data_IF_847159321756
#
_entry.id   IF_847159321756
#
_cell.length_a   1.000
_cell.length_b   1.000
_cell.length_c   1.000
_cell.angle_alpha   90.00
_cell.angle_beta   90.00
_cell.angle_gamma   90.00
#
_symmetry.space_group_name_H-M   'P 1'
#
loop_
_entity.id
_entity.type
_entity.pdbx_description
1 polymer ?
#
# COMPACT_ATOMS: atom_id res chain seq x y z
N UNK A 1 14.41 4.95 -0.42
CA UNK A 1 14.66 4.00 -1.27
C UNK A 1 14.19 3.98 -2.63
N UNK A 2 14.29 4.91 -3.86
CA UNK A 2 13.59 4.08 -4.91
C UNK A 2 14.84 3.52 -5.22
N UNK A 3 14.10 2.06 -5.96
CA UNK A 3 15.06 0.80 -6.39
C UNK A 3 15.84 1.20 -7.80
N UNK A 4 16.93 1.22 -7.98
CA UNK A 4 17.53 1.16 -9.27
C UNK A 4 16.43 1.08 -10.43
N UNK A 5 16.00 -0.11 -10.51
CA UNK A 5 15.14 0.18 -12.01
C UNK A 5 14.03 1.19 -11.35
N UNK A 6 12.88 1.56 -10.52
CA UNK A 6 12.61 2.47 -10.54
C UNK A 6 12.75 3.70 -11.21
N UNK A 7 14.19 4.69 -10.79
CA UNK A 7 14.75 5.22 -11.46
C UNK A 7 15.25 5.61 -12.53
N UNK A 8 15.88 4.46 -13.34
CA UNK A 8 16.03 4.38 -14.44
C UNK A 8 14.23 4.23 -15.38
N UNK A 9 13.60 3.87 -15.08
CA UNK A 9 12.43 4.33 -15.37
C UNK A 9 11.73 5.47 -15.54
N UNK A 10 11.58 6.44 -14.33
CA UNK A 10 11.27 7.28 -14.23
C UNK A 10 11.88 8.28 -15.48
N UNK A 11 14.00 7.99 -15.19
CA UNK A 11 14.53 8.80 -16.52
C UNK A 11 14.33 8.77 -17.43
N UNK A 12 13.72 7.51 -18.40
CA UNK A 12 13.70 6.74 -20.11
C UNK A 12 12.07 7.54 -19.78
N UNK A 13 11.13 7.77 -19.53
CA UNK A 13 9.87 8.69 -18.98
C UNK A 13 10.05 10.28 -19.27
N UNK A 14 10.74 10.63 -18.59
CA UNK A 14 10.93 12.14 -18.34
C UNK A 14 11.83 12.27 -19.90
N UNK A 15 12.87 11.28 -20.39
CA UNK A 15 13.60 11.81 -21.72
C UNK A 15 12.70 11.50 -22.66
N UNK A 16 11.61 10.72 -22.45
CA UNK A 16 10.56 10.63 -23.56
C UNK A 16 9.70 11.42 -23.94
N UNK A 17 9.55 12.20 -22.58
CA UNK A 17 8.03 13.21 -22.35
C UNK A 17 8.32 14.72 -22.70
N UNK A 18 9.52 14.99 -22.04
CA UNK A 18 9.85 16.76 -21.67
C UNK A 18 11.29 16.86 -22.64
N UNK A 19 10.57 17.90 -23.46
CA UNK A 19 12.11 18.38 -23.78
C UNK A 19 12.56 19.73 -23.70
N UNK A 20 12.07 19.92 -22.31
CA UNK A 20 12.90 21.30 -21.67
C UNK A 20 13.10 21.43 -19.72
N UNK A 21 13.66 21.92 -19.43
CA UNK A 21 14.06 21.59 -18.34
C UNK A 21 12.78 21.97 -17.21
N UNK A 22 12.29 22.72 -17.50
CA UNK A 22 11.43 23.10 -16.37
C UNK A 22 10.46 21.77 -16.97
N UNK A 23 9.68 21.44 -18.02
CA UNK A 23 8.60 20.42 -17.74
C UNK A 23 9.92 19.04 -17.07
N UNK A 24 11.23 18.44 -17.60
CA UNK A 24 11.66 17.85 -16.73
C UNK A 24 11.72 17.66 -15.47
N UNK A 25 12.03 18.96 -14.65
CA UNK A 25 12.13 19.23 -13.06
C UNK A 25 10.55 18.75 -12.57
N UNK A 26 9.78 19.49 -13.45
CA UNK A 26 8.30 18.98 -12.99
C UNK A 26 7.63 17.46 -12.95
N UNK A 27 8.16 16.51 -14.43
CA UNK A 27 8.00 15.23 -14.32
C UNK A 27 8.66 14.12 -13.28
N UNK A 28 9.87 14.77 -12.43
CA UNK A 28 10.61 14.16 -12.07
C UNK A 28 10.17 14.10 -10.63
N UNK A 29 9.93 15.80 -10.24
CA UNK A 29 8.84 15.43 -9.05
C UNK A 29 7.61 14.70 -9.14
N UNK A 30 6.60 14.60 -9.85
CA UNK A 30 5.85 14.22 -10.34
C UNK A 30 5.85 12.60 -9.79
N UNK A 31 6.78 12.28 -10.87
CA UNK A 31 6.72 10.61 -10.81
C UNK A 31 7.55 10.56 -9.41
N UNK A 32 8.15 11.11 -9.17
CA UNK A 32 8.77 10.36 -7.47
C UNK A 32 7.81 10.93 -6.66
N UNK A 33 6.67 11.56 -6.51
CA UNK A 33 5.35 11.64 -5.95
C UNK A 33 4.66 10.70 -5.79
N UNK A 34 4.27 10.25 -7.27
CA UNK A 34 3.39 9.03 -7.73
C UNK A 34 3.70 7.77 -7.71
N UNK A 35 5.54 7.51 -7.39
CA UNK A 35 5.87 5.87 -6.94
C UNK A 35 5.35 6.32 -5.17
N UNK A 36 6.08 7.28 -4.20
CA UNK A 36 5.97 6.49 -2.90
C UNK A 36 4.05 6.93 -2.43
N UNK A 37 2.98 7.65 -3.20
CA UNK A 37 2.15 7.58 -3.17
C UNK A 37 1.43 6.03 -2.95
N UNK A 38 1.86 5.49 -4.66
CA UNK A 38 1.60 3.96 -4.95
C UNK A 38 2.04 3.20 -3.84
N UNK A 39 3.23 3.44 -3.27
CA UNK A 39 3.79 2.56 -1.83
C UNK A 39 2.67 2.37 -0.88
N UNK A 40 2.49 3.66 -0.78
CA UNK A 40 1.41 3.75 0.79
C UNK A 40 0.29 3.50 0.50
N UNK A 41 -0.47 3.46 -0.99
CA UNK A 41 -1.04 2.47 -0.92
C UNK A 41 -1.67 1.01 -0.79
N UNK A 42 -0.08 0.22 -1.54
CA UNK A 42 0.02 -0.85 -1.51
C UNK A 42 0.25 -1.12 -0.22
N UNK A 43 1.21 -0.91 0.68
CA UNK A 43 1.28 -1.01 1.82
C UNK A 43 -0.08 -0.81 2.95
N UNK A 44 -0.83 0.47 2.51
CA UNK A 44 -2.29 0.00 3.65
C UNK A 44 -3.16 -1.05 2.91
N UNK A 45 -3.37 -1.72 1.68
CA UNK A 45 -3.88 -2.65 1.14
C UNK A 45 -3.36 -3.85 1.51
N UNK A 46 -2.35 -3.89 1.89
CA UNK A 46 -1.11 -5.19 2.54
C UNK A 46 -1.94 -5.40 3.98
N UNK A 47 -1.98 -4.33 4.56
CA UNK A 47 -2.13 -4.30 6.17
C UNK A 47 -4.23 -4.53 6.08
N UNK A 48 -4.71 -4.34 5.51
CA UNK A 48 -6.12 -4.66 5.30
C UNK A 48 -6.61 -6.43 5.18
N UNK A 49 -5.65 -6.95 3.68
CA UNK A 49 -5.46 -8.22 3.83
C UNK A 49 -4.94 -9.11 4.89
N UNK A 50 -3.91 -8.62 5.58
CA UNK A 50 -2.91 -8.99 6.94
C UNK A 50 -4.31 -8.84 7.97
N UNK A 51 -4.83 -7.75 8.49
CA UNK A 51 -5.67 -7.59 9.11
C UNK A 51 -7.05 -8.60 9.08
N UNK A 52 -7.39 -9.31 7.91
CA UNK A 52 -8.73 -9.83 7.58
C UNK A 52 -8.22 -11.38 7.12
N UNK A 53 -7.14 -11.58 7.36
CA UNK A 53 -6.48 -13.10 7.35
C UNK A 53 -5.85 -13.48 8.99
N UNK A 54 -6.06 -12.67 9.63
CA UNK A 54 -5.39 -12.66 10.73
C UNK A 54 -6.86 -13.33 11.92
N UNK A 55 -8.05 -12.14 11.19
CA UNK A 55 -8.94 -12.59 11.19
C UNK A 55 -9.71 -11.67 12.71
N UNK A 56 -10.90 -11.27 13.10
CA UNK A 56 -11.67 -10.66 14.14
C UNK A 56 -11.57 -11.69 15.55
N UNK A 57 -9.71 -11.93 15.72
CA UNK A 57 -9.42 -12.50 17.17
C UNK A 57 -10.21 -11.69 18.29
N UNK A 58 -10.97 -11.18 18.56
CA UNK A 58 -11.44 -10.09 19.67
C UNK A 58 -13.27 -10.69 19.90
N UNK A 59 -13.73 -11.53 19.43
CA UNK A 59 -14.81 -12.03 20.16
C UNK A 59 -14.67 -13.20 20.67
N UNK A 60 -14.41 -13.04 21.83
CA UNK A 60 -14.60 -14.35 22.46
C UNK A 60 -15.80 -14.69 22.36
N UNK A 61 -15.98 -15.99 22.00
CA UNK A 61 -17.56 -16.25 21.37
C UNK A 61 -17.87 -17.28 22.74
N UNK A 62 -18.64 -16.37 23.20
CA UNK A 62 -19.70 -16.58 24.80
C UNK A 62 -19.72 -17.98 24.72
N UNK A 63 -18.70 -19.17 25.45
CA UNK A 63 -19.44 -20.20 25.52
C UNK A 63 -20.94 -20.34 26.29
N UNK A 64 -21.99 -20.29 26.06
CA UNK A 64 -22.50 -20.07 26.58
C UNK A 64 -23.25 -21.86 26.97
N UNK A 65 -22.54 -21.71 27.68
CA UNK A 65 -22.61 -23.10 28.88
C UNK A 65 -23.73 -23.15 29.41
N UNK A 66 -24.89 -23.60 28.81
CA UNK A 66 -26.50 -24.12 28.98
C UNK A 66 -25.83 -25.46 30.15
N UNK A 67 -25.91 -24.66 31.61
CA UNK A 67 -26.02 -25.52 32.68
C UNK A 67 -27.39 -25.61 32.87
N UNK A 68 -28.14 -26.45 31.81
CA UNK A 68 -29.32 -26.91 32.31
C UNK A 68 -29.46 -28.40 33.41
N UNK A 69 -29.44 -27.82 34.70
CA UNK A 69 -29.53 -28.79 35.71
C UNK A 69 -30.81 -29.57 35.93
N UNK A 70 -30.97 -30.60 35.87
CA UNK A 70 -32.26 -31.25 36.11
C UNK A 70 -32.21 -31.62 37.08
N UNK A 71 -33.10 -31.61 38.56
CA UNK A 71 -33.91 -31.90 39.47
C UNK A 71 -33.03 -32.03 41.07
#
# INVERSE_FOLDING_TARGET
>A
MLTRVTDTIIEELIDATCSDTRSRHFFLHALHGLVRVARAEQLREMRRDVDRATGDVSQPQDCDSDSREPT
#
